data_IF_938182348813
#
_entry.id   IF_938182348813
#
_cell.length_a   1.000
_cell.length_b   1.000
_cell.length_c   1.000
_cell.angle_alpha   90.00
_cell.angle_beta   90.00
_cell.angle_gamma   90.00
#
_symmetry.space_group_name_H-M   'P 1'
#
loop_
_entity.id
_entity.type
_entity.pdbx_description
1 polymer ?
#
# COMPACT_ATOMS: atom_id res chain seq x y z
N UNK A 1 8.93 -10.55 6.09
CA UNK A 1 10.79 -10.99 6.41
C UNK A 1 10.49 -12.70 6.14
N UNK A 2 11.41 -12.99 5.59
CA UNK A 2 11.51 -14.14 5.22
C UNK A 2 11.58 -15.21 4.19
N UNK A 3 10.60 -14.83 3.53
CA UNK A 3 9.80 -15.14 2.07
C UNK A 3 10.80 -15.04 1.16
N UNK A 4 11.81 -15.86 0.32
CA UNK A 4 12.50 -15.11 -0.89
C UNK A 4 11.63 -16.21 -2.22
N UNK A 5 11.03 -14.99 -2.99
CA UNK A 5 10.52 -15.27 -4.01
C UNK A 5 11.19 -15.73 -4.84
N UNK A 6 12.28 -15.81 -5.24
CA UNK A 6 13.17 -16.78 -6.58
C UNK A 6 13.20 -17.92 -5.78
N UNK A 7 13.63 -18.19 -4.61
CA UNK A 7 13.99 -19.68 -3.84
C UNK A 7 12.72 -20.54 -3.75
N UNK A 8 11.66 -19.52 -3.58
CA UNK A 8 10.00 -20.61 -3.52
C UNK A 8 9.93 -20.60 -5.02
N UNK A 9 10.14 -19.82 -5.79
CA UNK A 9 10.26 -20.50 -7.23
C UNK A 9 11.07 -21.67 -7.67
N UNK A 10 11.99 -21.81 -7.15
CA UNK A 10 13.28 -22.73 -7.34
C UNK A 10 12.51 -24.25 -6.55
N UNK A 11 12.08 -24.17 -5.83
CA UNK A 11 11.36 -25.13 -4.77
C UNK A 11 10.44 -25.66 -5.64
N UNK A 12 9.28 -24.44 -6.50
CA UNK A 12 8.28 -25.58 -7.09
C UNK A 12 9.21 -25.78 -8.02
N UNK A 13 10.03 -25.90 -9.03
CA UNK A 13 10.81 -26.07 -10.31
C UNK A 13 11.18 -27.57 -9.48
N UNK A 14 12.05 -27.88 -8.64
CA UNK A 14 12.45 -28.68 -7.83
C UNK A 14 11.41 -29.48 -7.78
N UNK A 15 10.25 -29.72 -6.82
CA UNK A 15 8.62 -30.59 -6.76
C UNK A 15 8.42 -31.52 -8.02
N UNK A 16 8.14 -30.35 -8.82
CA UNK A 16 7.57 -30.06 -10.24
C UNK A 16 8.15 -29.72 -11.36
N UNK A 17 9.49 -30.27 -11.97
CA UNK A 17 10.44 -29.88 -12.78
C UNK A 17 9.58 -29.05 -14.29
N UNK A 18 8.18 -30.01 -14.59
CA UNK A 18 7.56 -29.75 -15.77
C UNK A 18 6.30 -28.51 -15.61
N UNK A 19 6.20 -28.04 -14.50
CA UNK A 19 5.35 -26.70 -14.38
C UNK A 19 5.66 -25.22 -14.97
N UNK A 20 7.39 -24.76 -14.75
CA UNK A 20 7.71 -23.62 -14.92
C UNK A 20 8.65 -24.36 -16.19
N UNK A 21 8.44 -22.77 -17.28
CA UNK A 21 9.47 -23.35 -18.52
C UNK A 21 10.59 -22.20 -18.09
N UNK A 22 11.15 -21.08 -17.42
CA UNK A 22 11.69 -20.66 -17.24
C UNK A 22 11.22 -19.47 -15.84
N UNK A 23 12.09 -19.08 -14.92
CA UNK A 23 11.98 -18.62 -13.65
C UNK A 23 13.18 -17.62 -13.61
N UNK A 24 13.16 -16.56 -12.55
CA UNK A 24 14.42 -15.90 -12.41
C UNK A 24 14.13 -14.73 -11.59
N UNK A 25 14.80 -14.14 -11.23
CA UNK A 25 14.93 -12.83 -10.06
C UNK A 25 15.58 -12.82 -8.79
N UNK A 26 15.08 -11.80 -8.16
CA UNK A 26 15.62 -11.70 -6.32
C UNK A 26 14.68 -12.11 -5.43
N UNK A 27 14.67 -11.54 -4.01
CA UNK A 27 13.87 -12.28 -3.00
C UNK A 27 12.56 -11.19 -2.97
N UNK A 28 12.42 -10.19 -3.40
CA UNK A 28 11.43 -9.49 -3.10
C UNK A 28 11.01 -8.90 -4.45
N UNK A 29 11.11 -9.70 -5.83
CA UNK A 29 10.49 -9.36 -7.28
C UNK A 29 11.09 -10.61 -7.88
N UNK A 30 10.65 -12.06 -8.12
CA UNK A 30 10.81 -13.08 -9.21
C UNK A 30 9.64 -12.69 -10.41
N UNK A 31 9.73 -13.56 -11.73
CA UNK A 31 9.10 -13.87 -12.37
C UNK A 31 9.20 -15.34 -12.98
N UNK A 32 8.31 -16.08 -13.39
CA UNK A 32 8.25 -17.09 -14.13
C UNK A 32 7.63 -17.20 -15.35
N UNK A 33 7.93 -18.29 -16.37
CA UNK A 33 6.99 -18.44 -17.09
C UNK A 33 6.27 -20.16 -17.35
N UNK A 34 5.03 -19.91 -17.69
CA UNK A 34 4.55 -21.28 -18.02
C UNK A 34 3.19 -21.25 -18.94
N UNK A 35 2.81 -22.57 -19.23
CA UNK A 35 1.87 -22.87 -19.81
C UNK A 35 0.02 -22.84 -19.24
N UNK A 36 -0.44 -22.06 -19.60
CA UNK A 36 -1.88 -21.28 -19.24
C UNK A 36 -1.93 -22.69 -18.47
N UNK A 37 -2.01 -23.99 -19.31
CA UNK A 37 -3.10 -25.27 -18.68
C UNK A 37 -2.49 -25.40 -16.94
N UNK A 38 -0.94 -24.95 -16.67
CA UNK A 38 -0.65 -25.55 -15.64
C UNK A 38 -0.45 -24.55 -14.76
N UNK A 39 -0.97 -23.56 -14.63
CA UNK A 39 -1.36 -22.33 -13.58
C UNK A 39 -2.55 -23.01 -12.64
N UNK A 40 -3.37 -23.64 -12.67
CA UNK A 40 -3.68 -24.19 -11.08
C UNK A 40 -3.18 -25.18 -10.50
N UNK A 41 -2.08 -25.68 -10.91
CA UNK A 41 -1.28 -26.88 -10.29
C UNK A 41 0.11 -25.92 -9.93
N UNK A 42 0.85 -24.93 -10.54
CA UNK A 42 1.44 -23.94 -10.19
C UNK A 42 1.06 -23.15 -9.09
N UNK A 43 -0.65 -22.81 -8.76
CA UNK A 43 -0.85 -22.45 -7.94
C UNK A 43 -0.63 -23.05 -6.30
N UNK A 44 -1.30 -23.95 -6.56
CA UNK A 44 -1.17 -25.33 -5.36
C UNK A 44 0.24 -25.43 -5.07
N UNK A 45 1.09 -25.94 -6.10
CA UNK A 45 2.72 -25.96 -5.47
C UNK A 45 3.09 -24.80 -4.67
N UNK A 46 3.09 -23.73 -5.38
CA UNK A 46 3.13 -22.10 -4.54
C UNK A 46 3.04 -21.85 -3.29
N UNK A 47 1.81 -22.56 -2.97
CA UNK A 47 0.60 -21.89 -1.93
C UNK A 47 1.20 -22.86 -0.75
N UNK A 48 1.59 -24.10 -1.18
CA UNK A 48 2.07 -25.22 -0.47
C UNK A 48 3.40 -24.49 0.70
N UNK A 49 3.96 -24.77 -0.72
CA UNK A 49 5.06 -23.92 0.19
C UNK A 49 5.34 -22.51 0.49
N UNK A 50 5.01 -21.22 0.28
CA UNK A 50 4.46 -20.85 0.80
C UNK A 50 4.29 -20.79 2.25
N UNK A 51 3.23 -22.06 2.23
CA UNK A 51 2.57 -22.49 3.40
C UNK A 51 3.72 -22.80 4.96
N UNK A 52 4.70 -24.16 4.27
CA UNK A 52 5.43 -24.41 4.80
C UNK A 52 6.60 -23.02 5.39
N UNK A 53 6.94 -22.57 4.79
CA UNK A 53 7.90 -21.09 4.37
C UNK A 53 7.68 -20.14 5.41
N UNK A 54 6.58 -19.83 5.35
CA UNK A 54 5.65 -18.40 6.47
C UNK A 54 4.93 -19.34 7.71
N UNK A 55 4.33 -20.83 7.58
CA UNK A 55 3.83 -20.93 8.56
C UNK A 55 2.03 -20.93 8.62
N UNK A 56 1.58 -21.54 9.47
CA UNK A 56 -0.16 -21.14 9.21
C UNK A 56 -0.68 -19.78 9.59
N UNK A 57 0.14 -19.25 10.06
CA UNK A 57 -0.34 -18.03 10.55
C UNK A 57 -0.16 -17.26 9.22
N UNK A 58 -1.33 -16.12 8.80
CA UNK A 58 -1.56 -15.13 7.71
C UNK A 58 -0.71 -14.27 8.39
N UNK A 59 0.00 -13.87 7.06
CA UNK A 59 1.48 -13.05 7.21
C UNK A 59 0.18 -11.36 7.04
N UNK A 60 0.41 -10.99 8.67
CA UNK A 60 -0.21 -9.62 9.18
C UNK A 60 0.77 -8.97 8.20
N UNK A 61 -0.04 -7.86 7.36
CA UNK A 61 0.73 -6.83 6.90
C UNK A 61 0.35 -5.96 7.34
N UNK A 62 1.36 -5.52 7.91
CA UNK A 62 1.93 -3.99 9.01
C UNK A 62 2.44 -3.00 7.79
N UNK A 63 1.69 -1.69 8.10
CA UNK A 63 1.81 -0.80 7.38
C UNK A 63 3.43 0.35 8.64
N UNK A 64 4.17 0.56 8.27
CA UNK A 64 4.93 0.92 9.09
C UNK A 64 4.59 2.88 8.35
N UNK A 65 4.62 3.28 10.25
CA UNK A 65 4.37 4.83 9.51
C UNK A 65 5.22 6.02 10.49
N UNK A 66 5.57 6.98 10.11
CA UNK A 66 6.53 7.77 10.54
C UNK A 66 6.01 8.47 11.94
N UNK A 67 4.51 8.12 12.58
CA UNK A 67 3.51 8.79 13.57
C UNK A 67 3.14 10.17 12.89
N UNK A 68 2.17 10.85 13.71
CA UNK A 68 1.21 11.85 13.94
C UNK A 68 2.24 13.37 12.61
N UNK A 69 1.70 13.44 11.71
CA UNK A 69 2.25 14.97 11.35
C UNK A 69 2.07 15.87 12.07
N UNK A 70 3.08 16.77 12.79
CA UNK A 70 3.09 17.65 13.63
C UNK A 70 2.32 19.06 12.93
N UNK A 71 0.59 19.37 13.66
CA UNK A 71 0.35 20.66 13.21
C UNK A 71 1.07 22.06 12.55
N UNK A 72 1.58 22.12 12.68
CA UNK A 72 2.49 23.33 12.20
C UNK A 72 3.32 22.50 10.73
N UNK A 73 3.56 21.41 10.53
CA UNK A 73 4.11 20.95 9.36
C UNK A 73 3.08 20.39 7.80
N UNK A 74 1.84 20.93 8.62
CA UNK A 74 0.34 20.53 7.98
C UNK A 74 0.16 21.61 6.41
N UNK A 75 1.07 21.77 5.93
CA UNK A 75 0.68 23.39 4.56
C UNK A 75 1.71 23.07 3.29
N UNK A 76 1.80 23.64 2.55
CA UNK A 76 1.62 22.86 1.08
C UNK A 76 3.69 23.41 1.54
N UNK A 77 4.17 23.77 2.16
CA UNK A 77 5.66 23.76 1.60
C UNK A 77 6.64 22.47 2.35
N UNK A 78 5.70 21.89 3.20
CA UNK A 78 6.31 20.50 3.53
C UNK A 78 5.52 19.42 2.26
N UNK A 79 4.82 19.61 1.75
CA UNK A 79 4.28 18.58 0.89
C UNK A 79 5.11 18.49 -0.22
N UNK A 80 5.45 20.22 -0.59
CA UNK A 80 6.83 20.17 -1.96
C UNK A 80 8.00 19.58 -1.26
N UNK A 81 8.55 19.75 0.34
CA UNK A 81 10.10 19.14 0.38
C UNK A 81 9.48 17.96 0.00
N UNK A 82 8.73 17.50 0.26
CA UNK A 82 8.58 15.96 0.41
C UNK A 82 8.64 15.48 -0.51
N UNK A 83 7.75 15.80 -1.28
CA UNK A 83 7.92 15.26 -3.31
C UNK A 83 8.97 15.89 -4.05
N UNK A 84 10.05 17.00 -3.78
CA UNK A 84 11.32 16.89 -3.91
C UNK A 84 12.17 16.03 -3.30
N UNK A 85 12.28 15.63 -2.47
CA UNK A 85 13.05 14.78 -1.85
C UNK A 85 13.11 13.47 -2.50
N UNK A 86 14.69 13.09 -2.28
CA UNK A 86 14.73 11.89 -3.19
C UNK A 86 14.73 10.66 -1.94
N UNK A 87 13.91 9.74 -2.34
CA UNK A 87 13.45 8.51 -1.94
C UNK A 87 13.74 7.42 -2.38
N UNK A 88 14.09 6.56 -2.04
CA UNK A 88 14.37 4.96 -2.21
C UNK A 88 13.94 3.86 -1.77
N UNK A 89 14.16 2.30 -1.69
CA UNK A 89 14.14 1.16 -1.11
C UNK A 89 14.80 1.41 0.09
N UNK A 90 15.85 2.00 0.97
CA UNK A 90 16.15 1.92 1.45
C UNK A 90 16.07 3.00 2.80
N UNK A 91 15.42 4.32 2.29
CA UNK A 91 14.81 5.41 2.62
C UNK A 91 13.85 5.76 2.19
N UNK A 92 12.59 4.92 2.46
CA UNK A 92 11.28 5.52 1.84
C UNK A 92 10.25 6.72 2.49
N UNK A 93 9.63 7.61 0.97
CA UNK A 93 8.94 8.31 2.06
C UNK A 93 8.06 8.42 2.77
N UNK A 94 7.37 9.29 3.47
CA UNK A 94 7.28 8.93 4.98
C UNK A 94 5.49 8.58 4.86
N UNK A 95 5.03 7.88 5.94
CA UNK A 95 3.84 7.38 5.80
C UNK A 95 3.28 8.21 7.44
N UNK A 96 2.47 9.27 7.44
CA UNK A 96 2.04 9.97 8.63
C UNK A 96 0.95 8.89 9.23
N UNK A 97 0.25 9.12 10.21
CA UNK A 97 -0.82 8.38 11.33
C UNK A 97 -1.20 9.43 12.03
N UNK A 98 -2.78 9.72 11.55
CA UNK A 98 -3.25 10.84 12.64
C UNK A 98 -5.08 10.20 12.74
N UNK A 99 -5.72 10.55 13.84
CA UNK A 99 -6.66 10.57 14.05
C UNK A 99 -7.46 12.02 13.60
N UNK A 100 -8.48 10.94 12.18
CA UNK A 100 -9.35 12.46 11.80
C UNK A 100 -10.53 12.18 11.88
N UNK A 101 -11.54 13.19 11.33
CA UNK A 101 -13.20 13.03 11.24
C UNK A 101 -13.68 13.19 9.96
N UNK A 102 -13.66 12.10 9.77
CA UNK A 102 -14.76 12.19 8.36
C UNK A 102 -15.60 12.73 8.13
N UNK A 103 -15.52 13.98 7.15
CA UNK A 103 -16.81 15.24 7.34
C UNK A 103 -17.91 14.36 6.22
N UNK A 104 -17.30 13.79 5.10
CA UNK A 104 -17.78 13.74 4.01
C UNK A 104 -17.38 12.80 3.17
N UNK A 105 -17.83 11.55 2.51
CA UNK A 105 -17.33 10.57 1.35
C UNK A 105 -18.14 10.58 0.49
N UNK A 106 -17.42 10.51 -0.94
CA UNK A 106 -18.07 10.16 -2.14
C UNK A 106 -17.19 9.22 -3.10
N UNK A 107 -17.58 8.65 -3.57
CA UNK A 107 -17.15 7.65 -4.77
C UNK A 107 -16.68 8.68 -6.31
N UNK A 108 -15.64 8.40 -6.23
CA UNK A 108 -15.22 8.79 -7.83
C UNK A 108 -14.36 8.17 -8.72
N UNK A 109 -14.36 8.37 -10.10
CA UNK A 109 -13.94 7.59 -11.06
C UNK A 109 -14.32 6.05 -11.05
N UNK A 110 -13.44 5.23 -11.09
CA UNK A 110 -13.63 3.43 -11.20
C UNK A 110 -13.64 3.14 -9.81
N UNK A 111 -13.37 3.46 -9.02
CA UNK A 111 -13.71 2.80 -7.12
C UNK A 111 -12.84 3.31 -6.78
N UNK A 112 -12.89 4.76 -6.24
CA UNK A 112 -11.84 5.55 -5.76
C UNK A 112 -12.46 6.20 -4.68
N UNK A 113 -12.39 6.57 -3.68
CA UNK A 113 -12.96 7.07 -2.67
C UNK A 113 -12.35 8.65 -2.73
N UNK A 114 -13.15 9.16 -2.28
CA UNK A 114 -12.70 10.96 -2.29
C UNK A 114 -12.88 11.48 -1.02
N UNK A 115 -12.54 11.65 0.27
CA UNK A 115 -13.24 11.99 1.13
C UNK A 115 -12.57 13.63 1.46
N UNK A 116 -13.46 14.11 2.55
CA UNK A 116 -13.44 15.41 3.32
C UNK A 116 -12.83 15.46 4.65
N UNK A 117 -11.72 15.31 4.96
CA UNK A 117 -11.27 15.19 6.49
C UNK A 117 -11.11 16.89 7.30
N UNK A 118 -11.04 16.49 8.74
CA UNK A 118 -10.55 17.85 9.33
C UNK A 118 -9.12 16.38 10.63
N UNK A 119 -8.47 17.99 10.40
CA UNK A 119 -7.11 17.20 10.87
C UNK A 119 -6.89 18.58 11.63
N UNK A 120 -6.06 18.71 12.79
CA UNK A 120 -5.71 19.92 13.18
C UNK A 120 -6.16 20.87 13.30
N UNK A 121 -7.57 21.06 13.32
CA UNK A 121 -8.91 21.60 12.89
C UNK A 121 -8.58 22.66 11.63
N UNK A 122 -8.17 22.07 10.43
CA UNK A 122 -8.22 22.25 9.02
C UNK A 122 -8.74 21.54 8.73
N UNK A 123 -9.48 21.29 7.69
CA UNK A 123 -10.42 21.02 6.23
C UNK A 123 -9.64 20.25 5.61
N UNK A 124 -8.93 19.24 4.93
CA UNK A 124 -8.42 18.71 3.79
C UNK A 124 -9.67 17.77 3.23
N UNK A 125 -9.13 17.53 1.38
CA UNK A 125 -9.20 16.81 1.27
C UNK A 125 -8.28 15.27 0.74
N UNK A 126 -9.20 14.37 1.49
CA UNK A 126 -7.84 12.85 1.26
C UNK A 126 -8.31 12.00 0.37
N UNK A 127 -7.82 11.50 -0.87
CA UNK A 127 -8.21 10.57 -2.07
C UNK A 127 -7.57 9.37 -1.96
N UNK A 128 -8.36 7.93 -1.42
CA UNK A 128 -7.94 6.51 -1.32
C UNK A 128 -8.63 6.03 -2.58
N UNK A 129 -7.25 5.70 -3.01
CA UNK A 129 -7.66 4.43 -4.68
C UNK A 129 -8.17 3.60 -4.01
N UNK A 130 -8.97 2.60 -5.40
CA UNK A 130 -9.05 1.35 -5.02
C UNK A 130 -10.10 1.10 -3.60
N UNK A 131 -10.49 2.09 -2.99
CA UNK A 131 -11.81 1.92 -2.01
C UNK A 131 -13.00 2.07 -2.61
N UNK A 132 -13.83 1.48 -1.63
CA UNK A 132 -15.07 2.17 -2.15
C UNK A 132 -15.91 1.86 -0.92
N UNK A 133 -15.73 0.86 0.31
CA UNK A 133 -16.21 0.97 1.41
C UNK A 133 -16.70 2.19 2.27
N UNK A 134 -17.62 2.12 2.69
CA UNK A 134 -17.84 4.11 3.40
C UNK A 134 -17.31 3.75 4.99
N UNK A 135 -16.60 4.57 5.46
CA UNK A 135 -16.04 4.74 6.68
C UNK A 135 -16.79 5.75 8.03
N UNK A 136 -16.24 5.39 9.27
CA UNK A 136 -16.85 5.58 10.64
C UNK A 136 -16.36 7.21 9.92
N UNK A 137 -17.12 8.03 11.32
CA UNK A 137 -17.10 9.37 11.57
C UNK A 137 -15.71 9.69 11.71
N UNK A 138 -14.51 8.53 12.68
CA UNK A 138 -13.73 8.94 13.30
C UNK A 138 -12.46 7.86 12.91
N UNK A 139 -11.45 7.90 12.31
CA UNK A 139 -10.47 6.83 12.14
C UNK A 139 -9.11 7.47 12.22
N UNK A 140 -8.63 6.12 12.57
CA UNK A 140 -6.95 6.54 12.55
C UNK A 140 -6.71 5.93 11.10
N UNK A 141 -5.80 7.73 10.54
CA UNK A 141 -5.85 7.76 8.82
C UNK A 141 -4.30 7.43 8.28
N UNK A 142 -4.02 6.21 7.58
CA UNK A 142 -2.33 6.40 7.35
C UNK A 142 -2.21 6.58 5.98
N UNK A 143 -1.66 7.98 5.66
CA UNK A 143 -1.85 8.64 4.63
C UNK A 143 -0.26 9.52 4.18
N UNK A 144 -0.12 9.95 2.69
CA UNK A 144 1.30 10.70 2.40
C UNK A 144 0.32 12.08 2.29
N UNK A 145 1.58 12.81 2.88
CA UNK A 145 1.27 14.55 2.22
C UNK A 145 1.42 15.00 0.69
N UNK A 146 0.41 15.43 -0.26
CA UNK A 146 0.15 15.20 -1.20
C UNK A 146 0.13 16.96 -1.33
N UNK A 147 0.64 17.38 -2.94
CA UNK A 147 -0.24 18.41 -3.18
C UNK A 147 -1.11 18.29 -4.86
N UNK A 148 -1.94 18.23 -4.70
CA UNK A 148 -3.05 18.41 -5.85
C UNK A 148 -2.98 19.35 -6.96
N UNK A 149 -2.60 19.03 -8.11
CA UNK A 149 -2.35 19.99 -9.20
C UNK A 149 -3.20 20.29 -10.22
N UNK A 150 -4.40 19.85 -9.62
CA UNK A 150 -5.68 19.63 -10.60
C UNK A 150 -6.17 21.23 -11.11
N UNK A 151 -6.65 21.08 -12.28
CA UNK A 151 -6.64 22.62 -12.60
C UNK A 151 -5.97 23.53 -12.83
N UNK A 152 -4.40 23.65 -12.31
CA UNK A 152 -3.53 24.70 -12.22
C UNK A 152 -3.56 25.33 -10.98
N UNK A 153 -4.03 24.88 -9.87
CA UNK A 153 -4.08 24.86 -8.00
C UNK A 153 -3.27 24.20 -7.76
N UNK A 154 -2.54 24.56 -6.79
CA UNK A 154 -1.64 23.53 -5.61
C UNK A 154 -2.69 23.71 -4.76
N UNK A 155 -3.48 22.97 -4.25
CA UNK A 155 -3.81 22.19 -3.11
C UNK A 155 -3.53 21.36 -2.07
N UNK A 156 -3.27 21.52 -0.90
CA UNK A 156 -2.88 20.17 0.00
C UNK A 156 -4.05 18.94 0.00
N UNK A 157 -3.35 17.91 -0.44
CA UNK A 157 -4.03 16.62 0.15
C UNK A 157 -3.93 15.60 0.99
N UNK A 158 -4.11 14.46 1.45
CA UNK A 158 -3.57 13.40 1.59
C UNK A 158 -3.97 12.70 0.66
N UNK A 159 -3.42 11.77 0.33
CA UNK A 159 -3.25 10.51 -0.35
C UNK A 159 -3.29 9.16 0.51
N UNK A 160 -4.57 8.29 0.79
CA UNK A 160 -4.97 7.56 2.08
C UNK A 160 -3.94 5.92 1.42
N UNK A 161 -3.22 5.80 2.33
CA UNK A 161 -2.54 4.39 2.33
C UNK A 161 -3.55 3.28 3.22
N UNK A 162 -3.68 3.63 4.38
CA UNK A 162 -4.94 2.82 5.04
C UNK A 162 -5.60 3.90 5.95
N UNK A 163 -6.97 3.27 6.29
CA UNK A 163 -7.87 3.09 7.50
C UNK A 163 -8.09 2.21 8.07
N UNK A 164 -8.01 2.30 9.88
CA UNK A 164 -8.50 1.67 10.92
C UNK A 164 -9.61 2.39 12.04
N UNK A 165 -10.22 1.61 12.76
CA UNK A 165 -11.17 2.26 13.77
C UNK A 165 -10.09 3.45 14.81
N UNK A 166 -10.53 3.84 15.69
CA UNK A 166 -10.23 4.22 16.63
C UNK A 166 -10.38 3.39 17.62
N UNK A 167 -9.01 3.06 18.38
CA UNK A 167 -8.77 2.31 19.49
C UNK A 167 -9.40 2.27 20.69
#
# INVERSE_FOLDING_TARGET
PGFHLRDALDAVVKRHPTLLSRFGGHAMAAGCTLPEANLPAFTEAFNQIATEWLGPTPAVRSLLTDGPLPPQALHANTARALRDAVWGQGFAAPIFCDTVQVQRQKLVGQGHSLLTVALHGQRLDAIWFGHTEPLPSQVELAYRLELDTWQGSERLRLRVEHAAPVQ
#
